data_IF_385307314382
#
_entry.id   IF_385307314382
#
_cell.length_a   1.000
_cell.length_b   1.000
_cell.length_c   1.000
_cell.angle_alpha   90.00
_cell.angle_beta   90.00
_cell.angle_gamma   90.00
#
_symmetry.space_group_name_H-M   'P 1'
#
loop_
_entity.id
_entity.type
_entity.pdbx_description
1 polymer ?
#
# COMPACT_ATOMS: atom_id res chain seq x y z
N UNK A 1 0.44 -19.93 -5.40
CA UNK A 1 -0.69 -18.89 -6.00
C UNK A 1 -0.98 -17.34 -5.08
N UNK A 2 -0.88 -16.07 -6.63
CA UNK A 2 -0.81 -14.58 -6.10
C UNK A 2 -2.23 -14.74 -5.64
N UNK A 3 -2.74 -13.59 -5.26
CA UNK A 3 -3.81 -12.93 -5.23
C UNK A 3 -4.14 -11.71 -5.19
N UNK A 4 -4.75 -11.51 -6.09
CA UNK A 4 -5.36 -9.98 -6.20
C UNK A 4 -6.61 -9.40 -5.62
N UNK A 5 -5.99 -8.02 -4.91
CA UNK A 5 -7.52 -7.24 -4.51
C UNK A 5 -7.79 -6.13 -5.01
N UNK A 6 -9.01 -5.75 -5.83
CA UNK A 6 -9.00 -4.26 -6.92
C UNK A 6 -10.49 -3.52 -6.81
N UNK A 7 -10.34 -2.54 -6.63
CA UNK A 7 -11.49 -1.54 -6.50
C UNK A 7 -12.42 -2.01 -7.85
N UNK A 8 -13.89 -2.60 -8.44
CA UNK A 8 -14.81 -2.12 -8.89
C UNK A 8 -14.17 -1.67 -10.44
N UNK A 9 -13.45 -0.39 -10.14
CA UNK A 9 -13.75 0.26 -11.35
C UNK A 9 -12.39 -0.10 -11.92
N UNK A 10 -11.08 -0.48 -10.89
CA UNK A 10 -9.92 -1.25 -11.87
C UNK A 10 -10.57 -2.46 -12.53
N UNK A 11 -11.41 -3.16 -12.37
CA UNK A 11 -12.01 -4.88 -13.54
C UNK A 11 -12.70 -3.54 -14.70
N UNK A 12 -13.24 -2.73 -14.32
CA UNK A 12 -14.22 -1.92 -15.84
C UNK A 12 -13.54 -1.52 -16.73
N UNK A 13 -11.94 -0.50 -16.07
CA UNK A 13 -11.51 -0.12 -16.83
C UNK A 13 -10.10 -0.94 -17.51
N UNK A 14 -10.04 -2.05 -16.73
CA UNK A 14 -9.15 -3.24 -17.67
C UNK A 14 -10.05 -4.40 -18.42
N UNK A 15 -11.64 -4.28 -18.31
CA UNK A 15 -12.10 -4.76 -19.04
C UNK A 15 -12.16 -4.17 -20.62
N UNK A 16 -12.46 -2.78 -20.31
CA UNK A 16 -12.49 -1.63 -21.32
C UNK A 16 -11.38 -1.96 -22.36
N UNK A 17 -10.37 -2.36 -20.96
CA UNK A 17 -8.90 -2.59 -22.57
C UNK A 17 -8.82 -3.38 -23.22
N UNK A 18 -9.75 -4.48 -22.89
CA UNK A 18 -9.24 -5.82 -24.00
C UNK A 18 -8.64 -6.70 -22.74
N UNK A 19 -8.77 -6.36 -21.48
CA UNK A 19 -8.37 -7.38 -20.95
C UNK A 19 -8.87 -7.96 -19.67
N UNK A 20 -9.06 -9.60 -20.49
CA UNK A 20 -9.99 -10.70 -20.09
C UNK A 20 -9.45 -11.25 -18.37
N UNK A 21 -10.36 -11.26 -17.38
CA UNK A 21 -10.15 -12.36 -16.26
C UNK A 21 -10.49 -13.93 -16.95
N UNK A 22 -9.59 -14.73 -16.65
CA UNK A 22 -10.18 -15.98 -16.88
C UNK A 22 -11.07 -16.76 -15.74
N UNK A 23 -12.49 -16.84 -16.86
CA UNK A 23 -13.42 -17.33 -15.72
C UNK A 23 -13.37 -17.91 -14.55
N UNK A 24 -13.88 -18.18 -13.85
CA UNK A 24 -14.15 -19.07 -12.55
C UNK A 24 -15.32 -19.45 -12.44
N UNK A 25 -15.90 -20.77 -12.10
CA UNK A 25 -17.48 -21.27 -11.71
C UNK A 25 -17.81 -20.13 -11.12
N UNK A 26 -19.40 -20.03 -11.82
CA UNK A 26 -20.00 -19.42 -11.34
C UNK A 26 -20.46 -19.09 -10.12
N UNK A 27 -20.62 -20.38 -9.12
CA UNK A 27 -20.77 -20.39 -7.87
C UNK A 27 -19.82 -19.67 -7.05
N UNK A 28 -18.10 -19.71 -7.29
CA UNK A 28 -17.07 -19.18 -6.82
C UNK A 28 -16.96 -17.66 -7.32
N UNK A 29 -17.73 -17.24 -8.16
CA UNK A 29 -17.36 -15.75 -8.39
C UNK A 29 -18.78 -15.28 -7.29
N UNK A 30 -20.04 -15.60 -7.22
CA UNK A 30 -21.40 -15.34 -6.46
C UNK A 30 -20.73 -15.24 -5.08
N UNK A 31 -20.01 -16.87 -4.46
CA UNK A 31 -19.87 -16.93 -3.12
C UNK A 31 -18.77 -16.29 -2.73
N UNK A 32 -17.90 -16.30 -3.25
CA UNK A 32 -16.29 -15.59 -2.73
C UNK A 32 -15.40 -14.19 -3.49
N UNK A 33 -16.68 -13.92 -4.32
CA UNK A 33 -16.03 -12.68 -4.94
C UNK A 33 -15.15 -12.62 -5.30
N UNK A 34 -14.70 -13.57 -6.23
CA UNK A 34 -13.53 -13.95 -7.10
C UNK A 34 -14.17 -13.35 -8.61
N UNK A 35 -13.14 -12.52 -9.09
CA UNK A 35 -13.64 -12.31 -10.73
C UNK A 35 -12.43 -12.99 -11.42
N UNK A 36 -11.59 -13.81 -11.15
CA UNK A 36 -11.26 -14.65 -12.04
C UNK A 36 -9.81 -14.77 -11.83
N UNK A 37 -8.78 -15.03 -12.65
CA UNK A 37 -7.22 -15.01 -12.91
C UNK A 37 -6.77 -14.13 -14.48
N UNK A 38 -5.90 -13.42 -13.38
CA UNK A 38 -5.26 -12.27 -13.94
C UNK A 38 -3.82 -12.25 -14.57
N UNK A 39 -2.84 -12.63 -14.91
CA UNK A 39 -1.13 -12.87 -15.11
C UNK A 39 -0.73 -13.75 -14.46
N UNK A 40 -1.41 -14.64 -13.69
CA UNK A 40 -1.38 -16.08 -12.57
C UNK A 40 -1.85 -15.26 -11.25
N UNK A 41 -2.45 -14.42 -11.08
CA UNK A 41 -3.22 -13.94 -9.69
C UNK A 41 -4.60 -14.20 -9.57
N UNK A 42 -4.98 -14.69 -8.45
CA UNK A 42 -6.72 -14.69 -8.37
C UNK A 42 -7.14 -13.16 -8.05
N UNK A 43 -7.80 -12.32 -8.73
CA UNK A 43 -8.41 -11.52 -8.56
C UNK A 43 -9.98 -11.47 -7.84
N UNK A 44 -10.16 -10.64 -6.64
CA UNK A 44 -11.23 -10.55 -5.89
C UNK A 44 -11.41 -8.68 -5.64
N UNK A 45 -12.80 -8.40 -6.09
CA UNK A 45 -13.50 -6.98 -5.93
C UNK A 45 -13.39 -6.59 -4.50
N UNK A 46 -13.06 -5.58 -4.00
CA UNK A 46 -13.63 -5.31 -2.84
C UNK A 46 -13.55 -3.27 -3.06
N UNK A 47 -14.51 -3.27 -2.73
CA UNK A 47 -15.04 -1.64 -2.94
C UNK A 47 -14.40 -0.53 -2.08
N UNK A 48 -13.48 -0.52 -0.65
CA UNK A 48 -12.64 -0.30 0.29
C UNK A 48 -11.60 0.33 0.01
N UNK A 49 -10.96 0.06 -1.29
CA UNK A 49 -9.31 0.65 -1.74
C UNK A 49 -9.94 2.21 -2.17
N UNK A 50 -9.20 2.57 -1.64
CA UNK A 50 -8.92 4.22 -1.66
C UNK A 50 -8.71 4.80 -3.34
N UNK A 51 -9.01 5.37 -4.17
CA UNK A 51 -9.10 6.30 -4.77
C UNK A 51 -7.77 7.31 -4.94
N UNK A 52 -6.65 7.85 -6.04
CA UNK A 52 -6.12 9.01 -5.38
C UNK A 52 -6.07 9.95 -7.08
N UNK A 53 -6.98 11.13 -6.24
CA UNK A 53 -7.09 12.02 -7.31
C UNK A 53 -5.86 12.69 -7.57
N UNK A 54 -4.90 12.92 -8.38
CA UNK A 54 -3.92 13.11 -9.02
C UNK A 54 -3.89 14.93 -9.61
N UNK A 55 -3.43 16.02 -9.33
CA UNK A 55 -4.10 17.52 -10.28
C UNK A 55 -2.91 18.49 -9.62
N UNK A 56 -1.75 17.93 -10.14
CA UNK A 56 -0.73 18.66 -9.87
C UNK A 56 0.18 19.58 -11.08
N UNK A 57 -1.10 19.72 -12.44
CA UNK A 57 -0.88 20.62 -13.57
C UNK A 57 1.00 20.15 -14.05
N UNK A 58 1.21 20.89 -15.13
CA UNK A 58 2.41 20.43 -16.10
C UNK A 58 3.99 20.97 -15.11
N UNK A 59 3.80 20.95 -13.83
CA UNK A 59 4.86 21.56 -13.42
C UNK A 59 5.88 20.21 -12.76
N UNK A 60 5.10 19.31 -12.61
CA UNK A 60 5.86 18.17 -13.05
C UNK A 60 6.69 17.30 -14.43
N UNK A 61 6.01 17.62 -15.56
CA UNK A 61 6.80 17.51 -16.72
C UNK A 61 8.11 18.11 -16.70
N UNK A 62 8.63 17.19 -17.93
CA UNK A 62 9.90 16.84 -18.31
C UNK A 62 10.83 17.23 -17.52
N UNK A 63 10.95 16.74 -16.27
CA UNK A 63 11.92 17.05 -15.12
C UNK A 63 12.03 18.35 -14.56
N UNK A 64 11.38 19.46 -14.56
CA UNK A 64 11.31 20.47 -14.02
C UNK A 64 11.69 20.62 -12.70
N UNK A 65 10.76 19.59 -12.06
CA UNK A 65 11.14 19.15 -10.30
C UNK A 65 12.42 18.79 -10.40
N UNK A 66 12.89 18.81 -9.05
CA UNK A 66 14.11 18.22 -8.70
C UNK A 66 14.20 17.71 -7.08
N UNK A 67 14.82 16.78 -6.43
CA UNK A 67 15.40 16.87 -4.98
C UNK A 67 16.17 17.36 -4.88
N UNK A 68 15.60 18.91 -3.70
CA UNK A 68 16.70 19.51 -3.07
C UNK A 68 17.22 19.08 -2.25
N UNK A 69 16.60 18.09 -1.08
CA UNK A 69 17.33 17.70 -0.05
C UNK A 69 16.37 15.87 0.22
N UNK A 70 16.87 15.26 0.88
CA UNK A 70 16.38 14.35 1.42
C UNK A 70 16.95 13.68 2.92
N UNK A 71 15.97 13.62 3.60
CA UNK A 71 15.93 13.32 4.91
C UNK A 71 15.75 12.10 5.72
N UNK A 72 16.59 11.12 5.76
CA UNK A 72 16.23 9.73 6.50
C UNK A 72 15.65 10.03 7.74
N UNK A 73 14.51 9.57 7.94
CA UNK A 73 13.67 9.55 9.54
C UNK A 73 14.10 7.82 10.02
N UNK A 74 13.09 7.87 11.20
CA UNK A 74 13.24 6.01 11.28
C UNK A 74 11.60 5.89 11.21
N UNK A 75 10.87 6.53 11.36
CA UNK A 75 9.44 6.44 11.02
C UNK A 75 8.72 6.34 9.42
N UNK A 76 9.28 7.92 8.83
CA UNK A 76 9.29 8.45 7.69
C UNK A 76 10.20 8.83 6.84
N UNK A 77 10.52 9.26 5.98
CA UNK A 77 11.82 10.24 5.18
C UNK A 77 11.04 11.64 4.51
N UNK A 78 11.51 11.96 4.72
CA UNK A 78 11.33 13.89 4.06
C UNK A 78 12.09 13.88 2.70
N UNK A 79 11.26 14.16 1.98
CA UNK A 79 11.88 15.06 0.79
C UNK A 79 11.64 16.26 0.86
N UNK A 80 12.50 17.14 0.20
CA UNK A 80 11.82 18.38 0.05
C UNK A 80 12.09 18.35 -1.89
N UNK A 81 11.12 19.02 -2.66
CA UNK A 81 11.21 19.00 -4.02
C UNK A 81 11.01 20.43 -4.52
N UNK A 82 11.69 21.01 -5.28
CA UNK A 82 12.28 22.31 -5.60
C UNK A 82 12.16 22.45 -6.96
N UNK A 83 11.54 23.50 -7.72
CA UNK A 83 11.42 24.11 -8.90
C UNK A 83 11.32 25.50 -9.19
N UNK A 84 11.61 25.68 -10.36
CA UNK A 84 11.67 27.79 -10.37
C UNK A 84 9.90 28.15 -10.55
N UNK A 85 9.18 27.14 -10.26
CA UNK A 85 8.15 27.67 -9.99
C UNK A 85 7.12 26.46 -9.58
N UNK A 86 6.87 26.69 -8.88
CA UNK A 86 6.29 24.86 -8.17
C UNK A 86 5.11 25.94 -7.08
N UNK A 87 3.75 25.74 -7.72
CA UNK A 87 2.56 26.29 -6.54
C UNK A 87 1.70 24.82 -6.46
N UNK A 88 2.03 23.34 -6.87
CA UNK A 88 0.99 22.60 -6.55
C UNK A 88 0.99 22.61 -5.53
N UNK A 89 -0.04 21.21 -5.25
CA UNK A 89 -0.30 20.65 -3.84
C UNK A 89 -0.09 18.88 -4.42
N UNK A 90 0.62 18.35 -3.57
CA UNK A 90 0.44 16.34 -3.59
C UNK A 90 -0.41 16.27 -2.54
N UNK A 91 -1.67 14.96 -3.11
CA UNK A 91 -2.40 14.88 -2.38
C UNK A 91 -1.89 13.21 -1.57
N UNK A 92 -1.81 13.30 0.16
CA UNK A 92 -1.43 11.97 0.37
C UNK A 92 -1.92 10.55 -1.03
N UNK A 93 -1.60 9.81 -0.92
CA UNK A 93 -1.56 8.57 -1.60
C UNK A 93 -0.73 8.64 -3.30
N UNK A 94 -0.59 9.92 -3.37
CA UNK A 94 0.33 10.54 -4.87
C UNK A 94 1.19 9.53 -4.92
N UNK A 95 1.92 8.53 -5.76
CA UNK A 95 3.57 7.99 -5.84
C UNK A 95 4.12 9.27 -6.23
N UNK A 96 5.43 9.42 -5.92
CA UNK A 96 6.48 10.24 -6.69
C UNK A 96 7.17 9.39 -6.97
N UNK A 97 8.00 9.12 -8.53
CA UNK A 97 9.16 8.57 -8.76
C UNK A 97 10.20 9.89 -9.19
N UNK A 98 11.72 8.87 -8.00
CA UNK A 98 12.72 9.87 -8.84
C UNK A 98 13.50 9.25 -9.53
N UNK A 99 13.81 9.91 -10.83
CA UNK A 99 14.70 9.34 -11.62
C UNK A 99 16.56 8.62 -11.09
N UNK A 100 16.36 7.61 -11.40
CA UNK A 100 18.21 6.85 -11.37
C UNK A 100 17.76 5.69 -9.98
N UNK A 101 16.11 6.01 -9.23
CA UNK A 101 15.91 5.27 -8.09
C UNK A 101 15.12 4.38 -8.53
N UNK A 102 15.83 3.15 -8.32
CA UNK A 102 15.07 1.64 -8.86
C UNK A 102 14.85 0.68 -7.69
N UNK A 103 13.80 0.49 -7.90
CA UNK A 103 12.71 -0.62 -6.90
C UNK A 103 13.90 -2.13 -7.15
N UNK A 104 14.45 -2.90 -5.67
CA UNK A 104 15.42 -3.87 -5.85
C UNK A 104 14.39 -5.36 -6.07
N UNK A 105 14.92 -6.57 -6.63
CA UNK A 105 14.48 -7.42 -6.03
C UNK A 105 14.75 -8.08 -4.86
N UNK A 106 14.72 -9.33 -4.42
CA UNK A 106 14.98 -9.86 -3.17
C UNK A 106 15.99 -10.24 -3.00
N UNK A 107 17.20 -10.47 -3.97
CA UNK A 107 18.19 -10.54 -3.57
C UNK A 107 19.01 -9.03 -3.55
N UNK A 108 18.30 -7.76 -3.71
CA UNK A 108 18.81 -6.88 -4.03
C UNK A 108 19.43 -6.05 -5.21
N UNK A 109 19.10 -6.99 -6.26
CA UNK A 109 19.48 -6.44 -7.66
C UNK A 109 18.18 -5.48 -8.22
N UNK A 110 18.96 -4.62 -8.36
CA UNK A 110 17.79 -3.22 -9.40
C UNK A 110 16.86 -3.83 -10.52
N UNK A 111 15.84 -3.57 -10.62
CA UNK A 111 15.12 -3.62 -11.93
C UNK A 111 14.82 -2.86 -12.97
N UNK A 112 14.40 -3.03 -13.48
CA UNK A 112 13.85 -2.30 -14.94
C UNK A 112 13.18 -0.90 -14.41
N UNK A 113 12.18 -1.04 -13.04
CA UNK A 113 11.37 -0.29 -12.64
C UNK A 113 11.72 0.45 -11.86
N UNK A 114 11.77 2.23 -12.05
CA UNK A 114 11.83 3.27 -10.60
C UNK A 114 10.58 3.10 -9.41
N UNK A 115 11.62 3.49 -8.41
CA UNK A 115 11.04 2.89 -6.70
C UNK A 115 10.08 3.81 -6.76
N UNK A 116 8.83 3.80 -6.27
CA UNK A 116 7.25 4.25 -6.11
C UNK A 116 7.24 4.97 -4.20
N UNK A 117 7.75 6.06 -4.54
CA UNK A 117 7.75 7.12 -2.92
C UNK A 117 6.07 7.63 -2.79
N UNK A 118 5.83 6.76 -1.67
CA UNK A 118 3.89 7.39 -1.81
C UNK A 118 4.26 8.65 -0.86
N UNK A 119 3.29 9.35 -1.11
CA UNK A 119 2.61 10.36 0.18
C UNK A 119 2.01 10.02 1.01
N UNK A 120 2.37 10.19 2.25
CA UNK A 120 1.58 9.70 3.36
C UNK A 120 1.19 10.94 4.24
N UNK A 121 1.34 12.30 3.48
CA UNK A 121 0.08 12.97 4.36
C UNK A 121 0.15 14.36 3.14
N UNK A 122 -0.89 15.27 3.42
CA UNK A 122 -1.16 16.19 1.98
C UNK A 122 -0.08 17.36 2.65
N UNK A 123 0.62 17.80 0.86
CA UNK A 123 1.69 18.43 1.10
C UNK A 123 1.66 19.66 0.33
N UNK A 124 2.01 21.15 0.78
CA UNK A 124 1.29 22.36 -0.46
C UNK A 124 2.77 22.78 -0.66
N UNK A 125 3.06 23.37 -1.75
CA UNK A 125 3.92 24.20 -2.15
C UNK A 125 3.76 25.96 -1.12
N UNK A 126 5.61 25.79 -0.67
CA UNK A 126 5.41 27.31 -0.23
C UNK A 126 6.84 27.83 -1.12
N UNK A 127 7.03 29.08 -1.25
CA UNK A 127 8.11 29.40 -1.48
C UNK A 127 8.65 28.48 -2.99
N UNK A 128 8.30 27.84 -3.84
CA UNK A 128 8.78 27.19 -4.99
C UNK A 128 8.85 25.71 -4.16
N UNK A 129 8.70 25.44 -3.11
CA UNK A 129 9.40 23.85 -2.22
C UNK A 129 8.26 23.18 -1.99
N UNK A 130 7.79 21.81 -2.40
CA UNK A 130 7.27 21.19 -1.86
C UNK A 130 7.77 20.12 -0.66
N UNK A 131 7.26 19.83 1.03
CA UNK A 131 8.12 18.96 1.79
C UNK A 131 6.84 18.06 1.85
N UNK A 132 7.96 16.38 1.54
CA UNK A 132 7.12 15.83 1.23
C UNK A 132 7.48 14.50 2.41
N UNK A 133 6.49 13.73 2.91
CA UNK A 133 6.94 12.46 4.01
C UNK A 133 6.49 11.18 2.90
N UNK A 134 7.12 10.44 2.63
CA UNK A 134 7.18 9.03 2.59
C UNK A 134 7.75 8.53 3.56
N UNK A 135 7.23 6.47 3.27
CA UNK A 135 7.22 5.61 3.98
C UNK A 135 9.06 5.79 4.25
N UNK A 136 9.76 4.88 5.41
CA UNK A 136 11.07 5.15 5.75
C UNK A 136 11.77 4.10 4.49
N UNK A 137 12.78 4.18 3.89
CA UNK A 137 13.70 3.52 2.80
C UNK A 137 15.41 3.71 3.85
N UNK A 138 15.56 2.35 3.61
CA UNK A 138 16.99 1.83 4.06
C UNK A 138 17.75 2.27 2.96
N UNK A 139 18.73 3.11 2.30
CA UNK A 139 19.22 3.66 1.41
C UNK A 139 20.59 2.99 1.25
N UNK A 140 20.87 2.62 2.21
CA UNK A 140 22.26 2.52 2.83
C UNK A 140 22.41 0.78 2.36
N UNK A 141 21.26 0.10 3.13
CA UNK A 141 21.01 -1.90 3.01
C UNK A 141 22.22 -2.31 3.65
N UNK A 142 21.87 -2.43 5.13
CA UNK A 142 22.75 -3.14 5.93
C UNK A 142 22.31 -4.49 6.00
N UNK A 143 21.21 -4.54 5.12
CA UNK A 143 20.09 -5.63 4.94
C UNK A 143 20.02 -6.06 3.46
N UNK A 144 18.88 -6.17 2.90
CA UNK A 144 18.69 -6.40 1.50
C UNK A 144 18.10 -5.01 1.00
N UNK A 145 18.67 -4.61 0.15
CA UNK A 145 18.45 -3.26 -0.52
C UNK A 145 17.32 -2.70 -1.09
N UNK A 146 16.23 -1.32 -0.54
CA UNK A 146 15.31 -1.77 -0.90
C UNK A 146 15.13 -0.81 -2.14
N UNK A 147 16.35 0.02 -2.52
CA UNK A 147 16.36 0.74 -3.84
C UNK A 147 17.98 0.58 -4.16
N UNK A 148 18.14 0.83 -5.27
CA UNK A 148 19.61 0.43 -5.88
C UNK A 148 19.88 1.46 -7.70
N UNK A 149 21.08 1.92 -7.92
CA UNK A 149 20.97 2.46 -9.01
C UNK A 149 20.82 1.67 -10.15
N UNK A 150 21.12 1.91 -11.30
CA UNK A 150 20.97 1.18 -12.34
C UNK A 150 22.60 0.29 -12.87
N UNK A 151 23.51 0.12 -11.73
CA UNK A 151 24.70 -0.26 -11.67
C UNK A 151 24.14 -0.89 -10.80
N UNK A 152 23.79 -0.85 -9.95
CA UNK A 152 23.48 -2.20 -7.95
C UNK A 152 23.88 -1.06 -7.39
N UNK A 153 24.92 0.03 -7.41
CA UNK A 153 25.52 0.87 -6.48
C UNK A 153 24.52 1.34 -5.57
N UNK A 154 24.88 1.82 -4.11
CA UNK A 154 23.54 2.13 -3.14
C UNK A 154 23.20 4.11 -3.36
N UNK A 155 22.10 4.50 -2.90
CA UNK A 155 22.16 5.56 -2.92
C UNK A 155 22.48 6.28 -1.19
N UNK A 156 22.75 7.62 -1.25
CA UNK A 156 23.13 8.24 -0.37
C UNK A 156 22.14 9.28 0.10
N UNK A 157 21.39 9.69 1.40
CA UNK A 157 20.67 11.01 1.31
C UNK A 157 21.35 12.30 0.57
N UNK A 158 22.48 12.35 0.03
CA UNK A 158 23.41 13.48 -0.65
C UNK A 158 22.83 13.35 -2.18
N UNK A 159 23.53 12.19 -2.75
CA UNK A 159 23.73 11.57 -3.70
C UNK A 159 22.16 11.58 -4.32
N UNK A 160 20.89 11.66 -3.78
CA UNK A 160 19.27 11.48 -4.37
C UNK A 160 19.25 13.29 -4.49
N UNK A 161 19.76 14.37 -3.89
CA UNK A 161 19.63 15.61 -4.44
C UNK A 161 20.13 15.72 -5.83
N UNK A 162 19.18 16.66 -6.43
CA UNK A 162 19.03 17.07 -7.82
C UNK A 162 18.93 15.80 -9.00
N UNK A 163 18.07 14.91 -8.45
CA UNK A 163 17.34 14.23 -9.34
C UNK A 163 16.06 14.54 -9.58
N UNK A 164 15.79 14.28 -11.08
CA UNK A 164 14.64 14.67 -11.21
C UNK A 164 13.48 13.39 -10.82
N UNK A 165 12.17 14.29 -10.68
CA UNK A 165 11.00 14.15 -9.93
C UNK A 165 9.71 14.05 -11.14
N UNK A 166 9.40 12.84 -11.33
CA UNK A 166 7.89 12.55 -12.12
C UNK A 166 7.23 12.09 -11.34
N UNK A 167 5.47 12.36 -11.67
CA UNK A 167 4.42 12.04 -11.35
C UNK A 167 3.76 11.27 -12.25
N UNK A 168 2.14 10.38 -12.01
CA UNK A 168 1.41 10.10 -12.95
C UNK A 168 0.79 11.20 -13.55
N UNK A 169 0.66 11.33 -14.82
CA UNK A 169 -0.64 12.30 -15.16
C UNK A 169 -2.09 12.61 -14.19
N UNK A 170 -2.74 13.93 -14.67
CA UNK A 170 -3.51 13.99 -13.98
C UNK A 170 -4.82 13.70 -14.44
N UNK A 171 -5.55 12.67 -12.70
CA UNK A 171 -6.76 11.84 -13.38
C UNK A 171 -6.96 11.24 -11.79
N UNK A 172 -8.18 10.81 -11.77
CA UNK A 172 -8.41 9.60 -10.66
C UNK A 172 -7.93 8.13 -10.87
N UNK A 173 -6.86 7.90 -9.64
CA UNK A 173 -6.67 6.75 -10.14
C UNK A 173 -7.20 5.90 -8.93
N UNK A 174 -7.52 4.23 -9.28
CA UNK A 174 -7.71 3.19 -8.62
C UNK A 174 -7.34 2.45 -8.14
N UNK A 175 -6.84 1.85 -7.22
CA UNK A 175 -6.15 0.78 -6.47
C UNK A 175 -6.52 -0.44 -6.90
N UNK A 176 -5.80 -0.86 -6.54
CA UNK A 176 -5.33 -2.86 -6.77
C UNK A 176 -3.96 -3.28 -5.92
N UNK A 177 -4.21 -4.15 -5.38
CA UNK A 177 -2.58 -4.88 -4.91
C UNK A 177 -2.91 -6.39 -5.61
N UNK A 178 -1.37 -6.70 -5.74
CA UNK A 178 -1.35 -8.40 -5.84
C UNK A 178 -0.45 -8.86 -4.56
N UNK A 179 -0.58 -9.56 -3.61
CA UNK A 179 0.23 -10.57 -2.88
C UNK A 179 0.64 -11.68 -3.08
N UNK A 180 1.19 -12.25 -2.38
CA UNK A 180 1.90 -13.73 -2.12
C UNK A 180 1.12 -13.75 -0.76
N UNK A 181 0.95 -15.17 -0.35
CA UNK A 181 0.01 -15.88 0.83
C UNK A 181 1.06 -15.26 2.37
N UNK A 182 2.15 -14.69 1.67
CA UNK A 182 3.05 -15.20 2.96
C UNK A 182 3.69 -13.17 3.11
N UNK A 183 2.75 -12.37 2.30
CA UNK A 183 3.22 -11.17 2.69
C UNK A 183 2.41 -10.42 4.09
N UNK A 184 1.64 -11.14 4.70
CA UNK A 184 0.79 -10.97 5.36
C UNK A 184 0.73 -11.84 6.73
N UNK A 185 0.77 -11.28 8.05
CA UNK A 185 0.25 -12.64 8.86
C UNK A 185 -0.99 -11.73 9.56
N UNK A 186 -1.47 -12.90 10.49
CA UNK A 186 -2.67 -12.76 10.69
C UNK A 186 -2.40 -13.55 12.05
N UNK A 187 -2.53 -13.07 13.25
CA UNK A 187 -2.43 -13.61 14.19
C UNK A 187 -3.47 -13.30 15.34
N UNK A 188 -4.35 -14.45 15.74
CA UNK A 188 -5.57 -14.02 16.93
C UNK A 188 -5.04 -14.46 18.36
N UNK A 189 -5.31 -14.03 19.11
CA UNK A 189 -5.35 -13.43 20.78
C UNK A 189 -5.57 -15.26 21.49
N UNK A 190 -4.88 -15.70 22.13
CA UNK A 190 -5.37 -17.07 22.32
C UNK A 190 -6.39 -17.24 23.38
N UNK A 191 -6.44 -15.89 24.58
CA UNK A 191 -7.41 -15.54 25.26
C UNK A 191 -7.75 -14.54 25.31
N UNK A 192 -9.13 -14.08 25.61
CA UNK A 192 -9.60 -12.37 25.72
C UNK A 192 -10.54 -12.65 26.76
N UNK A 193 -10.41 -12.95 27.75
CA UNK A 193 -11.66 -13.11 29.10
C UNK A 193 -12.01 -11.98 30.00
N UNK A 194 -13.22 -11.98 29.75
CA UNK A 194 -13.60 -10.49 30.64
C UNK A 194 -13.92 -11.30 32.55
N UNK A 195 -13.19 -10.03 32.87
CA UNK A 195 -13.55 -10.40 34.70
C UNK A 195 -14.71 -11.31 34.94
N UNK A 196 -15.04 -11.86 35.64
CA UNK A 196 -16.61 -12.86 36.02
C UNK A 196 -17.38 -13.28 35.21
N UNK A 197 -17.19 -12.98 33.68
CA UNK A 197 -18.07 -13.62 32.77
C UNK A 197 -17.79 -14.82 32.02
N UNK A 198 -18.86 -15.60 31.61
CA UNK A 198 -18.29 -17.49 31.24
C UNK A 198 -17.78 -16.77 29.63
N UNK A 199 -16.58 -17.70 29.44
CA UNK A 199 -16.25 -17.67 28.33
C UNK A 199 -15.71 -19.05 27.54
N UNK A 200 -16.36 -18.38 25.97
CA UNK A 200 -15.96 -19.54 25.16
C UNK A 200 -15.41 -18.92 24.22
N UNK A 201 -14.42 -20.02 23.95
CA UNK A 201 -13.57 -19.91 22.37
C UNK A 201 -14.20 -20.33 21.54
N UNK A 202 -14.13 -20.10 20.06
CA UNK A 202 -15.27 -20.53 19.13
C UNK A 202 -14.24 -20.65 17.88
N UNK A 203 -13.90 -21.62 17.62
CA UNK A 203 -12.77 -21.54 16.60
C UNK A 203 -13.24 -21.38 15.33
N UNK A 204 -13.09 -20.76 14.16
CA UNK A 204 -13.77 -20.45 12.83
C UNK A 204 -12.63 -19.71 11.82
N UNK A 205 -12.99 -21.06 11.25
CA UNK A 205 -11.77 -20.69 9.61
C UNK A 205 -10.82 -20.33 10.04
N UNK A 206 -9.98 -20.94 11.16
CA UNK A 206 -8.31 -20.22 11.23
C UNK A 206 -8.11 -18.99 12.59
N UNK A 207 -9.51 -18.69 12.78
CA UNK A 207 -9.16 -17.02 13.56
C UNK A 207 -10.30 -17.39 14.80
N UNK A 208 -9.99 -17.42 16.16
CA UNK A 208 -10.33 -17.50 17.70
C UNK A 208 -11.44 -16.54 17.73
N UNK A 209 -12.76 -16.59 17.76
CA UNK A 209 -13.71 -15.72 18.14
C UNK A 209 -14.01 -15.82 19.49
N UNK A 210 -14.21 -14.83 20.51
CA UNK A 210 -14.24 -14.71 22.21
C UNK A 210 -15.55 -14.24 22.30
N UNK A 211 -15.90 -15.27 22.65
CA UNK A 211 -17.41 -14.90 23.51
C UNK A 211 -17.75 -15.05 24.68
N UNK A 212 -17.69 -13.59 25.87
CA UNK A 212 -18.07 -13.22 26.67
C UNK A 212 -19.60 -13.29 27.51
N UNK A 213 -19.57 -13.75 28.18
CA UNK A 213 -21.05 -14.05 28.48
C UNK A 213 -21.45 -13.19 30.41
N UNK A 214 -22.25 -12.49 29.99
CA UNK A 214 -22.14 -11.91 31.63
C UNK A 214 -24.02 -11.94 32.06
N UNK A 215 -24.23 -12.37 32.65
CA UNK A 215 -25.53 -12.12 33.67
C UNK A 215 -25.71 -11.25 34.75
N UNK A 216 -26.49 -9.85 34.27
CA UNK A 216 -26.92 -8.87 35.39
C UNK A 216 -28.21 -9.78 36.11
N UNK A 217 -28.11 -10.14 37.16
CA UNK A 217 -29.22 -10.41 38.26
C UNK A 217 -30.20 -9.62 39.01
N UNK A 218 -29.45 -8.34 39.19
CA UNK A 218 -30.22 -7.01 39.29
C UNK A 218 -31.18 -6.50 38.42
N UNK A 219 -30.67 -6.48 37.02
CA UNK A 219 -31.72 -6.12 35.78
C UNK A 219 -32.40 -7.20 35.15
N UNK A 220 -31.91 -8.58 35.73
CA UNK A 220 -32.12 -10.22 34.84
C UNK A 220 -32.01 -9.78 33.47
N UNK A 221 -31.04 -9.24 33.18
CA UNK A 221 -30.12 -8.86 31.39
C UNK A 221 -29.06 -10.12 31.69
N UNK A 222 -29.11 -10.35 30.34
CA UNK A 222 -28.09 -11.25 29.77
C UNK A 222 -27.09 -10.34 28.58
N UNK A 223 -25.75 -10.26 28.76
CA UNK A 223 -24.81 -9.36 27.60
C UNK A 223 -23.87 -10.68 27.10
N UNK A 224 -24.44 -10.55 25.71
CA UNK A 224 -23.41 -11.50 25.27
C UNK A 224 -22.10 -10.63 24.10
N UNK A 225 -21.19 -10.58 24.84
CA UNK A 225 -20.36 -10.28 23.66
C UNK A 225 -19.36 -11.04 23.07
N UNK A 226 -19.12 -10.64 21.43
CA UNK A 226 -18.04 -11.47 20.53
C UNK A 226 -16.98 -10.52 20.71
N UNK A 227 -15.69 -10.77 20.38
CA UNK A 227 -14.16 -10.67 20.17
C UNK A 227 -13.64 -11.02 19.07
N UNK A 228 -13.03 -10.57 18.08
CA UNK A 228 -11.94 -11.05 17.47
C UNK A 228 -10.91 -10.13 17.46
N UNK A 229 -10.12 -10.64 18.71
CA UNK A 229 -8.53 -9.83 18.43
C UNK A 229 -7.96 -10.34 16.96
N UNK A 230 -7.41 -9.58 16.65
CA UNK A 230 -6.71 -9.88 14.94
C UNK A 230 -5.61 -8.74 15.22
N UNK A 231 -4.68 -9.41 15.73
CA UNK A 231 -3.25 -8.60 14.98
C UNK A 231 -2.81 -9.25 13.35
N UNK A 232 -2.50 -8.13 12.92
CA UNK A 232 -2.26 -7.98 10.89
C UNK A 232 -0.83 -6.88 10.99
N UNK A 233 -0.35 -8.06 10.55
CA UNK A 233 1.16 -7.26 10.08
C UNK A 233 1.47 -7.66 8.50
N UNK A 234 2.54 -6.58 7.66
CA UNK A 234 2.97 -6.63 6.60
C UNK A 234 4.49 -7.99 7.13
N UNK A 235 4.71 -8.74 6.80
CA UNK A 235 5.85 -9.73 7.19
C UNK A 235 7.31 -9.21 6.12
N UNK A 236 6.60 -9.35 4.85
CA UNK A 236 7.55 -9.14 3.70
C UNK A 236 6.76 -8.23 2.71
N UNK A 237 7.40 -6.71 2.84
CA UNK A 237 6.97 -5.96 1.89
C UNK A 237 6.53 -6.07 0.51
N UNK A 238 7.80 -6.26 0.40
CA UNK A 238 8.23 -6.95 -0.99
C UNK A 238 7.21 -8.20 -1.90
N UNK A 239 6.68 -8.78 -0.94
CA UNK A 239 5.66 -9.80 -1.19
C UNK A 239 4.43 -9.35 -1.97
N UNK A 240 4.57 -7.84 -1.66
CA UNK A 240 3.33 -7.31 -2.15
C UNK A 240 3.42 -5.97 -3.38
N UNK A 241 2.58 -5.68 -4.38
CA UNK A 241 2.71 -5.52 -5.20
C UNK A 241 1.02 -4.39 -5.49
N UNK A 242 1.51 -3.28 -5.40
CA UNK A 242 0.55 -1.88 -5.69
C UNK A 242 0.40 -1.63 -6.94
N UNK A 243 -0.72 -0.97 -7.51
CA UNK A 243 -0.95 -0.83 -9.02
C UNK A 243 -1.48 0.31 -8.68
N UNK A 244 -2.06 0.96 -9.97
CA UNK A 244 -2.64 1.86 -9.69
C UNK A 244 -3.59 2.03 -11.28
N UNK A 245 -4.76 1.92 -11.86
CA UNK A 245 -5.12 2.30 -13.28
C UNK A 245 -6.01 3.62 -13.07
N UNK A 246 -6.04 4.52 -14.48
CA UNK A 246 -6.80 5.74 -14.77
C UNK A 246 -7.74 5.12 -15.56
#
# INVERSE_FOLDING_TARGET
>A
DLYGFCDPNVEAILTSNGQQFVPVSAPDMYSKGLLGKFHGAEYRSQRFFPSVAISTGSEFDGGAVTVTSYTAGTSYDTIVLGATTLTSSLKKGTPIFIEGVYATDTVGDPTSMLHSFIVLEDATASSNSITVKVPHIDLAGEGTKEVAKADGSVWTTTSIGGQSVSIPEDGIYYMGIVRAPAAFEFETLDKLEAAGADYEKVPAEGLNVHKNQLVDLEKMTNYTRFDLPVLAGTVEPRLVSMFLVR
#
